data_IF_030855994134
#
_entry.id   IF_030855994134
#
_cell.length_a   1.000
_cell.length_b   1.000
_cell.length_c   1.000
_cell.angle_alpha   90.00
_cell.angle_beta   90.00
_cell.angle_gamma   90.00
#
_symmetry.space_group_name_H-M   'P 1'
#
loop_
_entity.id
_entity.type
_entity.pdbx_description
1 polymer ?
#
# COMPACT_ATOMS: atom_id res chain seq x y z
N UNK A 1 22.21 -15.53 -18.12
CA UNK A 1 23.17 -14.53 -17.28
C UNK A 1 22.36 -13.69 -16.25
N UNK A 2 23.65 -13.31 -16.02
CA UNK A 2 22.89 -12.51 -14.41
C UNK A 2 22.29 -10.91 -14.71
N UNK A 3 21.42 -10.93 -14.10
CA UNK A 3 21.00 -9.33 -14.49
C UNK A 3 21.95 -8.39 -13.68
N UNK A 4 22.48 -7.37 -14.33
CA UNK A 4 22.94 -5.79 -13.88
C UNK A 4 22.64 -5.67 -12.54
N UNK A 5 22.75 -4.66 -11.82
CA UNK A 5 22.34 -3.92 -10.88
C UNK A 5 21.25 -3.22 -11.31
N UNK A 6 21.32 -2.62 -12.30
CA UNK A 6 21.17 -1.68 -12.68
C UNK A 6 19.15 -1.75 -13.63
N UNK A 7 19.63 -3.10 -14.03
CA UNK A 7 19.09 -3.91 -15.29
C UNK A 7 17.58 -4.35 -13.70
N UNK A 8 18.36 -4.99 -12.52
CA UNK A 8 17.31 -5.31 -11.17
C UNK A 8 16.48 -4.49 -10.95
N UNK A 9 17.27 -2.84 -10.97
CA UNK A 9 16.37 -1.73 -10.18
C UNK A 9 15.43 -1.21 -11.08
N UNK A 10 15.56 -1.57 -12.90
CA UNK A 10 14.78 -1.06 -13.49
C UNK A 10 13.60 -1.94 -13.48
N UNK A 11 13.70 -3.50 -13.41
CA UNK A 11 12.81 -4.32 -13.33
C UNK A 11 11.87 -4.13 -12.38
N UNK A 12 12.71 -3.75 -11.06
CA UNK A 12 11.58 -3.96 -10.00
C UNK A 12 11.26 -2.20 -10.09
N UNK A 13 11.04 -1.24 -10.51
CA UNK A 13 10.32 0.34 -10.97
C UNK A 13 9.34 -0.13 -11.36
N UNK A 14 9.60 -0.76 -12.74
CA UNK A 14 8.43 -1.07 -13.84
C UNK A 14 7.40 -2.15 -12.62
N UNK A 15 8.17 -3.69 -11.75
CA UNK A 15 6.67 -3.92 -11.76
C UNK A 15 6.20 -3.08 -10.58
N UNK A 16 6.55 -2.80 -9.65
CA UNK A 16 5.83 -1.82 -8.78
C UNK A 16 5.02 -0.46 -9.05
N UNK A 17 5.60 0.27 -10.18
CA UNK A 17 4.39 1.12 -11.03
C UNK A 17 3.49 0.25 -11.50
N UNK A 18 3.66 -0.68 -11.97
CA UNK A 18 2.55 -1.67 -12.60
C UNK A 18 1.19 -1.85 -12.44
N UNK A 19 1.95 -2.32 -10.58
CA UNK A 19 1.34 -2.55 -9.34
C UNK A 19 0.52 -1.65 -8.48
N UNK A 20 0.76 -0.17 -8.70
CA UNK A 20 0.46 1.23 -8.10
C UNK A 20 -1.25 1.43 -7.95
N UNK A 21 -2.07 1.28 -9.43
CA UNK A 21 -3.37 1.59 -9.44
C UNK A 21 -3.84 0.04 -8.85
N UNK A 22 -3.63 -1.04 -8.86
CA UNK A 22 -4.11 -2.27 -8.32
C UNK A 22 -4.32 -2.16 -6.60
N UNK A 23 -3.06 -1.48 -6.29
CA UNK A 23 -3.29 -1.66 -4.66
C UNK A 23 -3.78 -0.80 -4.48
N UNK A 24 -4.01 0.51 -5.25
CA UNK A 24 -5.20 1.77 -4.41
C UNK A 24 -6.60 0.83 -4.47
N UNK A 25 -6.74 0.12 -5.74
CA UNK A 25 -7.75 0.19 -5.61
C UNK A 25 -8.42 -1.16 -4.91
N UNK A 26 -7.74 -2.33 -4.96
CA UNK A 26 -7.63 -2.97 -3.52
C UNK A 26 -7.97 -2.90 -2.09
N UNK A 27 -7.01 -1.35 -1.77
CA UNK A 27 -7.10 -0.65 -0.43
C UNK A 27 -9.15 0.27 -0.80
N UNK A 28 -9.41 0.68 -1.54
CA UNK A 28 -10.67 1.05 -1.54
C UNK A 28 -11.32 0.34 -1.58
N UNK A 29 -11.41 -0.81 -2.36
CA UNK A 29 -12.65 -1.86 -1.58
C UNK A 29 -12.46 -2.16 -1.18
N UNK A 30 -11.48 -2.37 0.25
CA UNK A 30 -11.64 -3.30 1.21
C UNK A 30 -11.76 -2.51 2.52
N UNK A 31 -11.93 -1.26 2.34
CA UNK A 31 -12.67 0.00 3.03
C UNK A 31 -13.87 -0.36 3.50
N UNK A 32 -14.63 -0.96 2.90
CA UNK A 32 -16.14 -1.83 2.99
C UNK A 32 -16.54 -2.62 4.26
N UNK A 33 -15.27 -3.91 3.81
CA UNK A 33 -15.37 -5.24 4.58
C UNK A 33 -14.16 -4.43 6.06
N UNK A 34 -13.70 -3.74 6.18
CA UNK A 34 -12.78 -2.92 7.06
C UNK A 34 -14.16 -2.81 8.18
N UNK A 35 -14.93 -1.72 7.65
CA UNK A 35 -16.25 -1.26 8.52
C UNK A 35 -17.22 -2.44 8.79
N UNK A 36 -17.28 -3.31 8.17
CA UNK A 36 -18.27 -4.84 8.53
C UNK A 36 -17.80 -5.29 9.54
N UNK A 37 -16.34 -5.74 9.26
CA UNK A 37 -15.83 -6.32 10.07
C UNK A 37 -15.40 -5.75 11.83
N UNK A 38 -15.05 -4.28 11.63
CA UNK A 38 -15.06 -3.42 13.14
C UNK A 38 -16.56 -3.61 13.50
N UNK A 39 -17.39 -3.75 12.76
CA UNK A 39 -18.84 -3.25 13.60
C UNK A 39 -19.20 -4.98 14.40
N UNK A 40 -18.71 -5.55 13.87
CA UNK A 40 -19.06 -6.65 14.48
C UNK A 40 -18.40 -7.30 16.11
N UNK A 41 -17.22 -6.47 16.56
CA UNK A 41 -16.76 -6.61 17.62
C UNK A 41 -17.22 -5.80 18.91
N UNK A 42 -17.14 -5.94 19.93
CA UNK A 42 -17.95 -5.54 21.15
C UNK A 42 -17.18 -4.20 21.30
N UNK A 43 -17.27 -3.17 20.46
CA UNK A 43 -17.29 -1.99 20.39
C UNK A 43 -18.58 -1.09 20.87
N UNK A 44 -18.64 0.00 21.70
CA UNK A 44 -19.47 1.11 21.71
C UNK A 44 -19.29 1.59 20.37
N UNK A 45 -20.84 2.22 20.30
CA UNK A 45 -21.30 2.77 19.24
C UNK A 45 -20.44 4.25 18.54
N UNK A 46 -20.01 5.01 19.99
CA UNK A 46 -19.23 5.80 19.39
C UNK A 46 -17.54 5.88 18.83
N UNK A 47 -17.40 4.29 19.43
CA UNK A 47 -15.68 3.97 18.89
C UNK A 47 -16.12 3.79 17.78
N UNK A 48 -17.19 2.50 17.49
CA UNK A 48 -17.70 2.07 16.03
C UNK A 48 -17.44 3.43 15.34
N UNK A 49 -18.74 4.58 15.33
CA UNK A 49 -18.85 5.46 14.38
C UNK A 49 -17.29 6.28 13.89
N UNK A 50 -16.47 6.81 15.37
CA UNK A 50 -15.10 7.03 15.30
C UNK A 50 -14.40 5.95 14.14
N UNK A 51 -14.29 5.13 14.32
CA UNK A 51 -13.44 3.95 13.78
C UNK A 51 -14.31 4.25 12.06
N UNK A 52 -15.68 3.91 11.43
CA UNK A 52 -16.07 4.38 10.38
C UNK A 52 -15.79 5.64 9.44
N UNK A 53 -15.61 6.64 10.27
CA UNK A 53 -15.64 7.74 9.95
C UNK A 53 -13.96 8.30 9.62
N UNK A 54 -13.20 7.83 10.35
CA UNK A 54 -11.67 7.64 9.87
C UNK A 54 -11.38 6.96 8.49
N UNK A 55 -12.05 5.50 8.15
CA UNK A 55 -12.33 5.10 7.16
C UNK A 55 -12.52 5.35 6.30
N UNK A 56 -13.46 6.20 6.15
CA UNK A 56 -14.25 7.95 4.89
C UNK A 56 -12.83 8.19 4.64
N UNK A 57 -12.28 9.00 6.08
CA UNK A 57 -11.50 9.90 5.66
C UNK A 57 -10.11 9.15 5.03
N UNK A 58 -9.87 8.38 5.05
CA UNK A 58 -8.88 7.75 5.28
C UNK A 58 -8.45 7.41 3.11
N UNK A 59 -6.86 8.03 3.14
CA UNK A 59 -6.51 7.88 1.48
C UNK A 59 -5.29 7.36 1.29
N UNK A 60 -5.53 6.36 0.53
CA UNK A 60 -4.54 5.71 -0.36
C UNK A 60 -3.21 6.65 -0.55
N UNK A 61 -1.70 6.00 0.05
CA UNK A 61 -0.41 6.75 -0.68
C UNK A 61 0.02 6.34 -1.55
N UNK A 62 -0.10 6.17 -2.51
CA UNK A 62 0.74 5.36 -3.52
C UNK A 62 2.59 5.40 -3.17
N UNK A 63 3.06 4.27 -3.16
CA UNK A 63 4.51 4.19 -2.93
C UNK A 63 5.34 5.52 -4.17
N UNK A 64 6.37 6.04 -3.17
CA UNK A 64 7.21 6.64 -4.16
C UNK A 64 8.50 5.51 -4.64
N UNK A 65 8.22 5.32 -6.17
CA UNK A 65 8.91 4.30 -6.90
C UNK A 65 10.23 4.58 -6.65
N UNK A 66 10.63 5.73 -6.82
CA UNK A 66 12.29 6.07 -6.75
C UNK A 66 12.82 6.27 -5.79
N UNK A 67 12.15 6.77 -4.20
CA UNK A 67 12.60 6.69 -2.86
C UNK A 67 12.60 4.98 -2.64
N UNK A 68 11.76 3.84 -3.44
CA UNK A 68 12.30 2.73 -3.81
C UNK A 68 13.36 2.58 -4.13
N UNK A 69 13.22 2.68 -4.97
CA UNK A 69 14.88 2.51 -5.69
C UNK A 69 16.05 2.61 -5.20
N UNK A 70 16.16 3.84 -4.84
CA UNK A 70 17.41 4.75 -4.09
C UNK A 70 17.67 3.54 -3.03
N UNK A 71 16.50 3.31 -2.24
CA UNK A 71 17.16 2.57 -1.16
C UNK A 71 17.27 0.82 -1.07
N UNK A 72 16.76 0.18 -2.13
CA UNK A 72 16.70 -0.49 -2.44
C UNK A 72 18.38 -0.51 -3.50
N UNK A 73 18.47 0.04 -4.34
CA UNK A 73 19.93 -0.28 -4.69
C UNK A 73 21.17 0.02 -3.51
N UNK A 74 20.99 0.65 -2.99
CA UNK A 74 21.60 1.18 -1.34
C UNK A 74 22.25 -0.05 -0.73
N UNK A 75 20.69 -0.95 -0.61
CA UNK A 75 21.18 -2.09 0.29
C UNK A 75 21.69 -3.05 -0.42
N UNK A 76 21.40 -3.49 -1.12
CA UNK A 76 21.38 -4.48 -2.15
C UNK A 76 23.21 -4.41 -2.64
N UNK A 77 23.75 -3.14 -2.57
CA UNK A 77 25.26 -2.71 -3.30
C UNK A 77 26.00 -2.52 -1.91
N UNK A 78 25.95 -3.25 -0.67
CA UNK A 78 26.06 -3.32 0.50
C UNK A 78 27.32 -4.64 0.36
#
# INVERSE_FOLDING_TARGET
MALTLDQMVAKGKSKLSAKASVMKSNYDAAKSDMKTSYSELPFGPNTTAAYNAGIDAAVYRTPDVEKWARNWRRKVSR
#
